data_IF_438154349319
#
_entry.id   IF_438154349319
#
_cell.length_a   1.000
_cell.length_b   1.000
_cell.length_c   1.000
_cell.angle_alpha   90.00
_cell.angle_beta   90.00
_cell.angle_gamma   90.00
#
_symmetry.space_group_name_H-M   'P 1'
#
loop_
_entity.id
_entity.type
_entity.pdbx_description
1 polymer ?
#
# COMPACT_ATOMS: atom_id res chain seq x y z
N UNK A 1 24.96 -13.77 7.84
CA UNK A 1 24.72 -12.81 6.91
C UNK A 1 23.27 -12.01 6.86
N UNK A 2 23.10 -10.59 7.05
CA UNK A 2 22.05 -10.34 6.84
C UNK A 2 20.99 -11.09 5.52
N UNK A 3 19.89 -11.86 6.59
CA UNK A 3 18.74 -12.48 5.86
C UNK A 3 17.97 -10.83 4.59
N UNK A 4 18.14 -11.71 3.21
CA UNK A 4 17.47 -10.72 2.37
C UNK A 4 16.15 -10.56 2.73
N UNK A 5 16.09 -9.06 2.63
CA UNK A 5 14.74 -8.85 3.05
C UNK A 5 13.52 -8.23 1.90
N UNK A 6 12.11 -8.87 1.69
CA UNK A 6 11.74 -8.90 0.99
C UNK A 6 11.54 -7.20 0.39
N UNK A 7 11.77 -6.72 -0.39
CA UNK A 7 11.54 -5.04 -1.33
C UNK A 7 9.86 -4.75 -1.80
N UNK A 8 10.03 -3.84 -1.94
CA UNK A 8 9.25 -3.10 -2.78
C UNK A 8 9.15 -3.68 -4.69
N UNK A 9 10.22 -3.60 -4.92
CA UNK A 9 10.52 -3.94 -6.32
C UNK A 9 10.32 -5.09 -6.64
N UNK A 10 10.35 -6.50 -5.50
CA UNK A 10 9.62 -7.52 -5.70
C UNK A 10 8.62 -7.66 -5.83
N UNK A 11 7.42 -6.68 -4.59
CA UNK A 11 6.38 -6.78 -4.53
C UNK A 11 5.49 -6.29 -5.92
N UNK A 12 6.28 -5.06 -6.73
CA UNK A 12 5.66 -4.86 -8.00
C UNK A 12 5.72 -5.77 -9.00
N UNK A 13 6.70 -6.25 -8.82
CA UNK A 13 6.83 -7.22 -10.20
C UNK A 13 5.82 -9.06 -9.57
N UNK A 14 5.90 -9.24 -8.66
CA UNK A 14 5.12 -10.03 -8.27
C UNK A 14 3.37 -10.00 -8.55
N UNK A 15 3.30 -8.66 -8.25
CA UNK A 15 1.72 -8.19 -8.15
C UNK A 15 1.57 -8.14 -9.80
N UNK A 16 2.17 -6.90 -10.48
CA UNK A 16 2.34 -7.13 -11.65
C UNK A 16 2.03 -8.64 -12.63
N UNK A 17 3.00 -9.61 -11.97
CA UNK A 17 2.60 -10.74 -12.86
C UNK A 17 1.32 -11.56 -12.33
N UNK A 18 0.80 -11.26 -10.99
CA UNK A 18 -0.51 -11.96 -10.97
C UNK A 18 -1.51 -10.97 -11.95
N UNK A 19 -1.28 -10.04 -11.62
CA UNK A 19 -2.34 -8.97 -12.34
C UNK A 19 -2.23 -9.18 -14.19
N UNK A 20 -1.47 -9.66 -14.77
CA UNK A 20 -1.18 -10.22 -16.13
C UNK A 20 -1.98 -11.20 -16.44
N UNK A 21 -2.05 -12.41 -15.51
CA UNK A 21 -3.26 -13.60 -15.59
C UNK A 21 -4.46 -13.31 -15.76
N UNK A 22 -5.23 -11.96 -15.74
CA UNK A 22 -6.40 -11.57 -15.27
C UNK A 22 -7.08 -12.12 -14.76
N UNK A 23 -6.81 -12.63 -13.72
CA UNK A 23 -7.50 -13.39 -12.20
C UNK A 23 -8.64 -12.63 -11.77
N UNK A 24 -9.63 -13.69 -11.00
CA UNK A 24 -10.68 -12.72 -10.42
C UNK A 24 -10.27 -11.99 -9.20
N UNK A 25 -10.94 -11.25 -8.68
CA UNK A 25 -10.81 -10.72 -7.14
C UNK A 25 -10.26 -11.61 -6.09
N UNK A 26 -10.89 -12.37 -5.89
CA UNK A 26 -10.61 -13.86 -5.06
C UNK A 26 -9.38 -14.33 -4.88
N UNK A 27 -8.74 -14.85 -5.90
CA UNK A 27 -7.24 -15.28 -6.41
C UNK A 27 -6.11 -13.48 -6.40
N UNK A 28 -6.93 -12.44 -6.52
CA UNK A 28 -6.05 -11.43 -6.04
C UNK A 28 -5.95 -11.08 -4.38
N UNK A 29 -6.98 -11.02 -4.13
CA UNK A 29 -7.07 -10.66 -2.30
C UNK A 29 -5.91 -12.42 -1.99
N UNK A 30 -6.57 -13.50 -2.00
CA UNK A 30 -5.87 -14.56 -1.24
C UNK A 30 -4.38 -14.53 -1.81
N UNK A 31 -4.00 -14.06 -2.82
CA UNK A 31 -2.55 -14.44 -3.61
C UNK A 31 -1.45 -13.48 -3.14
N UNK A 32 -2.21 -11.89 -3.95
CA UNK A 32 -1.79 -10.82 -3.44
C UNK A 32 -1.66 -10.40 -1.40
N UNK A 33 -2.33 -10.63 -0.63
CA UNK A 33 -2.15 -10.67 0.71
C UNK A 33 -0.79 -11.43 1.11
N UNK A 34 -0.57 -12.24 0.51
CA UNK A 34 1.04 -12.79 1.23
C UNK A 34 2.03 -12.07 0.34
N UNK A 35 1.90 -11.44 -0.52
CA UNK A 35 2.93 -10.48 -0.72
C UNK A 35 2.92 -9.46 0.25
N UNK A 36 2.27 -8.76 0.37
CA UNK A 36 2.29 -7.61 1.01
C UNK A 36 2.05 -7.83 2.40
N UNK A 37 1.77 -8.83 2.88
CA UNK A 37 2.18 -9.39 4.21
C UNK A 37 3.81 -9.47 4.68
N UNK A 38 4.86 -9.95 3.20
CA UNK A 38 6.09 -9.83 3.30
C UNK A 38 6.59 -8.49 3.22
N UNK A 39 5.84 -7.72 2.62
CA UNK A 39 6.36 -5.94 2.18
C UNK A 39 6.35 -5.48 3.54
N UNK A 40 5.31 -5.48 3.88
CA UNK A 40 4.93 -5.02 5.60
C UNK A 40 5.92 -5.30 6.86
N UNK A 41 6.13 -6.66 6.20
CA UNK A 41 7.15 -7.13 7.65
C UNK A 41 8.71 -6.31 6.79
N UNK A 42 9.19 -5.69 6.10
CA UNK A 42 10.18 -5.39 5.99
C UNK A 42 9.86 -3.85 6.33
N UNK A 43 9.95 -3.15 7.83
CA UNK A 43 10.33 -1.69 7.65
C UNK A 43 11.22 -0.73 6.78
N UNK A 44 12.14 -1.13 6.13
CA UNK A 44 13.00 -0.53 5.04
C UNK A 44 12.73 -0.57 3.88
N UNK A 45 11.51 -1.30 3.47
CA UNK A 45 11.30 -1.69 2.00
C UNK A 45 10.57 -0.26 1.60
N UNK A 46 10.14 0.90 2.03
CA UNK A 46 9.77 1.78 1.61
C UNK A 46 11.07 3.06 2.30
N UNK A 47 11.27 4.19 0.90
CA UNK A 47 12.30 5.15 1.65
C UNK A 47 11.94 5.66 2.87
N UNK A 48 12.17 6.62 3.58
CA UNK A 48 12.02 6.91 4.67
C UNK A 48 11.05 8.26 4.27
N UNK A 49 11.61 9.11 3.47
CA UNK A 49 11.02 10.54 2.90
C UNK A 49 9.47 10.38 2.52
N UNK A 50 8.90 9.13 2.34
CA UNK A 50 7.54 8.10 1.86
C UNK A 50 7.00 7.66 3.27
N UNK A 51 7.76 7.89 4.43
CA UNK A 51 6.89 7.50 5.33
C UNK A 51 6.87 8.24 6.58
N UNK A 52 6.72 9.91 6.45
CA UNK A 52 6.62 10.67 7.14
C UNK A 52 5.83 11.26 6.41
N UNK A 53 5.14 12.50 7.29
CA UNK A 53 3.55 13.37 7.04
C UNK A 53 4.68 14.46 5.35
N UNK A 54 3.75 14.75 4.69
CA UNK A 54 4.02 15.73 3.76
C UNK A 54 4.52 17.17 4.37
N UNK A 55 4.23 17.42 5.02
CA UNK A 55 4.66 18.58 5.92
C UNK A 55 4.26 20.44 5.66
N UNK A 56 3.88 20.01 4.08
CA UNK A 56 3.40 21.69 3.06
C UNK A 56 1.79 20.87 2.65
N UNK A 57 0.91 21.62 2.80
CA UNK A 57 -0.17 21.53 1.63
C UNK A 57 -1.31 21.69 3.19
N UNK A 58 -2.48 21.34 2.93
CA UNK A 58 -3.97 21.51 3.62
C UNK A 58 -4.09 20.87 4.78
N UNK A 59 -3.43 19.53 4.54
CA UNK A 59 -3.31 18.55 5.74
C UNK A 59 -1.77 18.22 6.24
N UNK A 60 -0.99 19.39 6.90
CA UNK A 60 0.43 18.67 6.94
C UNK A 60 1.04 17.71 7.82
N UNK A 61 -0.03 17.14 8.20
CA UNK A 61 0.01 16.03 8.75
C UNK A 61 -0.23 14.57 8.26
N UNK A 62 -0.57 14.68 6.51
CA UNK A 62 -1.30 13.82 5.93
C UNK A 62 -0.11 13.77 4.84
N UNK A 63 0.35 12.59 4.31
CA UNK A 63 1.02 12.23 3.02
C UNK A 63 0.34 10.75 2.80
N UNK A 64 0.59 11.44 1.20
CA UNK A 64 0.52 10.09 0.22
C UNK A 64 1.15 10.28 -1.02
N UNK A 65 2.21 9.20 -1.03
CA UNK A 65 2.78 9.09 -1.93
C UNK A 65 2.44 7.93 -3.12
N UNK A 66 2.92 8.20 -4.12
CA UNK A 66 2.60 7.36 -5.30
C UNK A 66 4.40 6.76 -5.58
N UNK A 67 3.86 5.18 -4.95
CA UNK A 67 5.49 4.44 -5.11
C UNK A 67 5.81 4.31 -6.32
N UNK A 68 4.54 3.27 -6.82
CA UNK A 68 4.43 2.83 -8.54
C UNK A 68 3.24 2.95 -9.33
N UNK A 69 3.79 2.69 -10.30
CA UNK A 69 2.11 2.73 -11.41
C UNK A 69 2.39 1.61 -12.56
N UNK A 70 1.72 0.69 -12.93
CA UNK A 70 1.70 0.06 -13.58
C UNK A 70 1.27 0.21 -15.26
N UNK A 71 1.91 0.48 -15.67
CA UNK A 71 1.31 0.71 -17.24
C UNK A 71 0.30 0.15 -17.82
N UNK A 72 0.43 -1.07 -18.03
CA UNK A 72 -0.17 -2.47 -18.43
C UNK A 72 -1.34 -2.78 -17.49
N UNK A 73 -1.08 -3.16 -16.05
CA UNK A 73 -1.91 -4.02 -15.27
C UNK A 73 -2.47 -2.56 -14.88
N UNK A 74 -2.42 -1.27 -14.81
CA UNK A 74 -3.17 -0.54 -13.94
C UNK A 74 -2.66 -0.28 -12.57
N UNK A 75 -2.01 -1.18 -12.26
CA UNK A 75 -1.52 -1.38 -10.53
C UNK A 75 -0.87 0.06 -9.56
N UNK A 76 -1.31 0.33 -8.95
CA UNK A 76 -1.22 1.43 -8.16
C UNK A 76 -0.85 1.17 -6.75
N UNK A 77 0.55 1.62 -6.43
CA UNK A 77 1.21 1.26 -5.16
C UNK A 77 1.54 2.56 -4.24
N UNK A 78 0.86 2.96 -3.24
CA UNK A 78 0.91 4.57 -2.23
C UNK A 78 1.31 4.23 -0.99
N UNK A 79 2.10 4.78 -0.45
CA UNK A 79 1.93 4.84 0.91
C UNK A 79 1.28 6.02 1.46
N UNK A 80 0.19 6.18 2.27
CA UNK A 80 -0.43 6.70 3.17
C UNK A 80 0.21 6.72 4.51
N UNK A 81 0.65 8.14 5.19
CA UNK A 81 0.96 8.79 6.21
C UNK A 81 0.10 9.36 7.06
N UNK A 82 -0.77 8.83 7.77
CA UNK A 82 -1.48 9.49 8.87
C UNK A 82 -0.57 10.22 9.80
N UNK A 83 -1.07 11.46 10.37
CA UNK A 83 -0.75 12.56 11.53
C UNK A 83 -1.29 11.76 12.76
N UNK A 84 -0.97 12.26 13.77
CA UNK A 84 -2.08 12.19 15.28
C UNK A 84 -2.98 13.12 14.84
N UNK A 85 -4.31 12.55 14.70
CA UNK A 85 -5.65 12.63 14.56
C UNK A 85 -6.59 12.74 13.22
N UNK A 86 -5.25 12.45 12.66
CA UNK A 86 -5.77 12.29 10.98
C UNK A 86 -6.70 11.48 10.90
N UNK A 87 -7.87 11.82 9.61
CA UNK A 87 -8.74 10.87 9.18
C UNK A 87 -9.57 10.76 8.06
N UNK A 88 -10.02 9.83 7.50
CA UNK A 88 -10.77 10.12 6.48
C UNK A 88 -12.01 10.42 6.42
N UNK A 89 -12.50 10.98 5.56
CA UNK A 89 -14.46 10.42 5.65
C UNK A 89 -15.16 9.58 4.73
N UNK A 90 -15.83 8.93 5.32
CA UNK A 90 -16.38 8.05 4.01
C UNK A 90 -16.15 8.18 2.92
N UNK A 91 -15.67 7.00 2.58
CA UNK A 91 -15.65 7.41 1.08
C UNK A 91 -15.74 6.12 0.20
N UNK A 92 -15.64 5.55 -0.97
CA UNK A 92 -15.75 4.62 -1.83
C UNK A 92 -14.15 4.82 -2.83
N UNK A 93 -13.59 3.21 -3.73
CA UNK A 93 -12.54 3.04 -3.84
C UNK A 93 -12.74 3.10 -5.60
N UNK A 94 -14.14 2.45 -5.86
CA UNK A 94 -14.61 2.10 -7.54
C UNK A 94 -13.92 0.90 -8.04
N UNK A 95 -12.71 0.41 -7.11
CA UNK A 95 -12.08 -0.43 -7.53
C UNK A 95 -11.54 -1.45 -6.19
N UNK A 96 -10.99 -2.57 -6.48
CA UNK A 96 -10.48 -3.39 -5.90
C UNK A 96 -9.25 -2.37 -4.92
N UNK A 97 -8.82 -2.70 -3.84
CA UNK A 97 -8.14 -2.19 -2.92
C UNK A 97 -7.72 -3.34 -1.54
N UNK A 98 -6.14 -3.14 -1.60
CA UNK A 98 -5.67 -4.03 -0.04
C UNK A 98 -4.94 -2.96 0.84
N UNK A 99 -5.07 -2.96 2.07
CA UNK A 99 -4.28 -2.01 2.98
C UNK A 99 -3.39 -2.86 3.61
N UNK A 100 -1.87 -3.09 3.60
CA UNK A 100 -0.93 -3.16 4.74
C UNK A 100 -0.95 -1.69 5.85
N UNK A 101 -0.99 -2.44 7.27
CA UNK A 101 -0.28 -1.53 8.08
C UNK A 101 1.08 -1.89 8.36
N UNK A 102 1.94 -1.32 7.98
CA UNK A 102 3.46 -1.29 7.96
C UNK A 102 3.68 -0.69 9.54
N UNK A 103 3.23 0.01 10.45
CA UNK A 103 3.13 0.84 11.69
C UNK A 103 2.10 1.50 12.23
N UNK A 104 2.26 1.12 13.70
CA UNK A 104 0.95 1.61 14.36
C UNK A 104 -0.26 1.15 14.27
N UNK A 105 -1.74 1.57 14.24
CA UNK A 105 -2.48 1.07 14.10
C UNK A 105 -3.48 2.19 13.28
N UNK A 106 -4.72 1.20 13.02
CA UNK A 106 -5.76 1.89 11.99
C UNK A 106 -6.99 0.88 12.27
N UNK A 107 -8.03 2.40 12.59
CA UNK A 107 -9.09 1.97 12.62
C UNK A 107 -10.26 2.00 11.42
N UNK A 108 -10.72 1.40 11.10
CA UNK A 108 -11.49 1.77 10.38
C UNK A 108 -13.03 1.26 10.31
N UNK A 109 -14.02 1.83 10.23
CA UNK A 109 -15.66 2.09 10.28
C UNK A 109 -16.02 1.75 8.17
N UNK A 110 -16.91 0.69 8.40
CA UNK A 110 -17.53 0.64 7.49
C UNK A 110 -18.99 0.87 7.25
N UNK A 111 -19.23 1.60 6.30
CA UNK A 111 -20.69 2.15 5.87
C UNK A 111 -21.51 0.74 4.82
N UNK A 112 -22.73 0.83 4.74
CA UNK A 112 -23.54 0.00 3.65
C UNK A 112 -24.81 0.75 2.94
#
# INVERSE_FOLDING_TARGET
MAAVKYTLEEFVHEMDALLKEQPDQEKIFNVGSSYMERLIGNPDAISPEYRVPSGKGNRPKHGSYLLYRGDETGLLVTSVVWGPGDHASPHDHHTWGMIGVMSNTLSETRFR
#
